data_IF_829312723218
#
_entry.id   IF_829312723218
#
_cell.length_a   1.000
_cell.length_b   1.000
_cell.length_c   1.000
_cell.angle_alpha   90.00
_cell.angle_beta   90.00
_cell.angle_gamma   90.00
#
_symmetry.space_group_name_H-M   'P 1'
#
loop_
_entity.id
_entity.type
_entity.pdbx_description
1 polymer ?
#
# COMPACT_ATOMS: atom_id res chain seq x y z
N UNK A 1 14.10 1.61 2.95
CA UNK A 1 13.34 2.55 3.67
C UNK A 1 11.71 2.15 3.30
N UNK A 2 11.30 2.88 2.21
CA UNK A 2 9.90 2.20 1.85
C UNK A 2 9.53 1.32 1.42
N UNK A 3 10.21 0.56 1.19
CA UNK A 3 10.28 -1.02 0.59
C UNK A 3 10.34 -2.28 1.75
N UNK A 4 10.63 -1.68 2.89
CA UNK A 4 11.39 -2.00 4.34
C UNK A 4 10.12 -1.64 4.97
N UNK A 5 9.42 -0.85 5.20
CA UNK A 5 8.05 -0.69 5.76
C UNK A 5 7.29 -0.96 5.42
N UNK A 6 6.65 -1.71 4.10
CA UNK A 6 5.98 -1.89 3.62
C UNK A 6 6.14 -3.79 3.71
N UNK A 7 7.40 -4.47 4.08
CA UNK A 7 8.06 -5.58 4.10
C UNK A 7 7.36 -5.83 5.84
N UNK A 8 7.80 -5.18 6.92
CA UNK A 8 7.50 -4.71 8.37
C UNK A 8 6.34 -4.71 8.37
N UNK A 9 5.47 -3.64 7.65
CA UNK A 9 4.33 -3.33 8.04
C UNK A 9 3.03 -5.03 7.56
N UNK A 10 3.61 -5.98 6.64
CA UNK A 10 2.92 -7.13 6.15
C UNK A 10 3.39 -8.51 7.24
N UNK A 11 4.19 -8.14 7.50
CA UNK A 11 4.94 -8.97 9.03
C UNK A 11 3.98 -8.51 10.15
N UNK A 12 3.85 -7.57 10.61
CA UNK A 12 3.47 -7.44 11.73
C UNK A 12 1.69 -7.27 11.94
N UNK A 13 1.36 -6.83 10.57
CA UNK A 13 -0.09 -7.10 10.19
C UNK A 13 -0.47 -7.45 8.82
N UNK A 14 -0.30 -9.07 8.72
CA UNK A 14 -0.30 -9.73 7.51
C UNK A 14 -2.11 -9.49 6.23
N UNK A 15 -1.52 -9.15 5.28
CA UNK A 15 -2.38 -8.99 4.22
C UNK A 15 -4.11 -9.41 4.63
N UNK A 16 -5.10 -9.24 4.18
CA UNK A 16 -6.04 -10.06 4.88
C UNK A 16 -6.04 -10.65 3.16
N UNK A 17 -7.38 -12.27 3.37
CA UNK A 17 -7.66 -12.58 2.18
C UNK A 17 -8.97 -12.97 2.16
N UNK A 18 -9.27 -12.60 0.23
CA UNK A 18 -10.38 -12.63 0.05
C UNK A 18 -10.79 -13.46 -1.05
N UNK A 19 -11.83 -14.29 -0.32
CA UNK A 19 -11.97 -15.55 -1.64
C UNK A 19 -10.61 -16.91 -1.52
N UNK A 20 -9.91 -16.96 -0.56
CA UNK A 20 -9.07 -17.52 -0.94
C UNK A 20 -7.73 -17.54 -1.83
N UNK A 21 -7.38 -15.99 -1.66
CA UNK A 21 -6.65 -15.15 -2.74
C UNK A 21 -5.97 -13.92 -2.27
N UNK A 22 -4.96 -14.40 -1.43
CA UNK A 22 -4.07 -13.28 -0.38
C UNK A 22 -3.63 -12.20 -1.28
N UNK A 23 -4.22 -11.06 -0.40
CA UNK A 23 -3.54 -9.35 -1.42
C UNK A 23 -1.55 -10.03 -0.83
N UNK A 24 -0.93 -9.69 -2.16
CA UNK A 24 0.38 -9.77 -2.29
C UNK A 24 0.71 -7.97 -2.63
N UNK A 25 1.47 -7.52 -1.53
CA UNK A 25 2.00 -6.39 -2.04
C UNK A 25 3.74 -6.65 -2.57
N UNK A 26 3.87 -6.24 -3.49
CA UNK A 26 5.22 -6.18 -4.13
C UNK A 26 5.85 -4.82 -3.66
N UNK A 27 5.72 -3.61 -3.82
CA UNK A 27 6.93 -2.76 -3.46
C UNK A 27 5.76 -1.33 -3.37
N UNK A 28 6.30 -0.26 -2.91
CA UNK A 28 5.80 1.18 -2.55
C UNK A 28 6.80 2.16 -3.00
N UNK A 29 5.62 3.07 -4.17
CA UNK A 29 6.58 4.30 -4.61
C UNK A 29 5.92 5.64 -4.53
N UNK A 30 6.61 6.52 -4.11
CA UNK A 30 6.40 7.97 -4.10
C UNK A 30 6.11 8.34 -5.74
N UNK A 31 4.87 9.14 -5.99
CA UNK A 31 4.72 9.56 -7.50
C UNK A 31 4.68 10.70 -7.29
N UNK A 32 4.21 11.82 -6.17
CA UNK A 32 4.04 12.93 -6.07
C UNK A 32 4.59 13.10 -5.25
N UNK A 33 4.91 14.76 -4.70
CA UNK A 33 5.30 15.35 -3.41
C UNK A 33 3.97 16.41 -2.72
N UNK A 34 3.34 17.21 -3.27
CA UNK A 34 2.57 18.26 -2.78
C UNK A 34 0.94 17.94 -3.88
N UNK A 35 0.25 17.00 -2.61
CA UNK A 35 0.22 16.32 -1.89
C UNK A 35 0.82 14.90 -2.19
N UNK A 36 1.58 14.44 -0.83
CA UNK A 36 2.77 13.17 -0.72
C UNK A 36 1.53 11.99 -1.47
N UNK A 37 2.15 11.56 -2.87
CA UNK A 37 0.77 10.55 -3.28
C UNK A 37 1.76 9.18 -3.91
N UNK A 38 1.23 8.26 -2.98
CA UNK A 38 1.98 6.89 -2.94
C UNK A 38 1.25 5.96 -4.20
N UNK A 39 1.90 5.05 -4.61
CA UNK A 39 0.95 3.79 -5.60
C UNK A 39 1.97 2.57 -4.90
N UNK A 40 0.72 1.86 -4.42
CA UNK A 40 1.10 0.70 -3.95
C UNK A 40 1.10 -0.11 -5.22
N UNK A 41 1.79 -0.59 -5.24
CA UNK A 41 1.87 -2.06 -6.36
C UNK A 41 1.39 -3.71 -6.04
N UNK A 42 0.26 -4.27 -6.41
CA UNK A 42 -0.29 -5.26 -5.70
C UNK A 42 -0.83 -6.24 -6.80
N UNK A 43 -1.17 -7.28 -6.19
CA UNK A 43 -1.43 -8.31 -7.82
C UNK A 43 -2.65 -7.94 -7.69
N UNK A 44 -3.92 -7.59 -6.79
CA UNK A 44 -4.99 -7.48 -7.29
C UNK A 44 -5.52 -5.98 -6.62
N UNK A 45 -5.68 -5.06 -7.47
CA UNK A 45 -6.38 -3.78 -6.24
C UNK A 45 -7.61 -4.19 -5.99
N UNK A 46 -8.50 -5.00 -6.37
CA UNK A 46 -9.86 -5.44 -6.03
C UNK A 46 -9.82 -6.29 -4.47
N UNK A 47 -8.58 -6.78 -4.18
CA UNK A 47 -8.15 -7.53 -2.73
C UNK A 47 -7.87 -6.67 -1.57
N UNK A 48 -7.35 -5.42 -2.25
CA UNK A 48 -6.90 -4.20 -0.97
C UNK A 48 -8.16 -3.26 -0.75
N UNK A 49 -8.72 -3.93 0.14
CA UNK A 49 -9.62 -3.18 1.15
C UNK A 49 -9.22 -1.94 1.98
N UNK A 50 -10.48 -1.38 2.21
CA UNK A 50 -10.28 0.58 2.64
C UNK A 50 -9.63 0.53 3.99
N UNK A 51 -9.46 -1.14 5.14
CA UNK A 51 -9.24 -1.21 5.96
C UNK A 51 -7.39 -0.70 6.18
N UNK A 52 -7.33 -2.18 5.08
CA UNK A 52 -5.55 -2.43 4.95
C UNK A 52 -4.82 -1.28 4.54
N UNK A 53 -5.45 -0.52 3.39
CA UNK A 53 -5.18 0.98 2.83
C UNK A 53 -4.99 1.96 3.97
N UNK A 54 -5.67 2.16 5.15
CA UNK A 54 -5.38 3.30 6.01
C UNK A 54 -4.83 2.85 6.87
N UNK A 55 -4.25 1.41 7.33
CA UNK A 55 -3.41 0.59 7.74
C UNK A 55 -1.83 1.20 6.99
N UNK A 56 -1.78 0.72 6.09
CA UNK A 56 -0.59 1.42 5.12
C UNK A 56 -0.37 3.08 5.30
N UNK A 57 -1.49 3.70 5.41
CA UNK A 57 -1.83 4.87 5.05
C UNK A 57 -0.76 6.05 6.80
N UNK A 58 -1.81 5.33 7.68
CA UNK A 58 -0.81 5.38 8.77
C UNK A 58 0.44 5.21 8.97
N UNK A 59 0.72 3.78 9.03
CA UNK A 59 2.54 3.67 8.75
C UNK A 59 3.26 4.59 8.19
N UNK A 60 2.98 4.87 7.02
CA UNK A 60 3.38 6.23 6.40
C UNK A 60 3.79 7.33 7.13
N UNK A 61 2.09 7.76 7.94
CA UNK A 61 2.31 8.79 8.87
C UNK A 61 3.14 8.55 9.72
N UNK A 62 3.07 8.01 10.53
CA UNK A 62 3.96 7.37 11.71
C UNK A 62 5.81 7.40 11.77
N UNK A 63 6.05 7.09 10.03
CA UNK A 63 7.61 6.78 9.75
C UNK A 63 7.81 7.78 9.13
N UNK A 64 7.61 8.72 8.13
CA UNK A 64 8.00 9.87 7.81
C UNK A 64 7.21 11.39 8.17
N UNK A 65 6.19 11.41 9.07
CA UNK A 65 5.67 12.48 9.42
C UNK A 65 4.54 13.49 8.10
N UNK A 66 3.27 13.30 8.20
CA UNK A 66 2.71 13.84 7.33
C UNK A 66 1.32 14.35 7.87
N UNK A 67 1.44 15.31 8.91
CA UNK A 67 1.00 16.18 9.72
C UNK A 67 0.43 17.47 8.34
N UNK A 68 -0.77 17.60 8.68
CA UNK A 68 -1.74 18.71 8.09
C UNK A 68 -1.50 18.63 6.74
N UNK A 69 -0.82 17.47 6.15
CA UNK A 69 -1.15 17.47 4.63
C UNK A 69 -1.97 15.57 4.28
N UNK A 70 -2.81 15.51 3.42
CA UNK A 70 -3.43 14.30 2.79
C UNK A 70 -2.70 13.48 2.04
N UNK A 71 -1.94 12.22 2.50
CA UNK A 71 -1.71 11.01 2.15
C UNK A 71 -2.29 10.21 1.01
N UNK A 72 -2.43 10.20 -0.45
CA UNK A 72 -2.96 9.61 -1.12
C UNK A 72 -2.28 8.23 -1.70
N UNK A 73 -3.06 6.92 -1.50
CA UNK A 73 -2.55 5.59 -1.61
C UNK A 73 -3.46 5.38 -3.50
N UNK A 74 -2.75 5.23 -3.74
CA UNK A 74 -3.21 4.04 -5.69
C UNK A 74 -2.89 2.80 -5.36
N UNK A 75 -3.64 1.94 -5.81
CA UNK A 75 -3.27 0.61 -5.75
C UNK A 75 -3.34 0.41 -7.10
N UNK A 76 -1.96 -0.19 -7.58
CA UNK A 76 -2.32 -0.98 -9.24
C UNK A 76 -1.85 -1.92 -9.35
N UNK A 77 -2.56 -2.89 -9.96
CA UNK A 77 -2.32 -4.00 -10.39
C UNK A 77 -1.05 -4.35 -11.06
N UNK A 78 -0.03 -5.29 -10.97
CA UNK A 78 1.28 -5.67 -12.06
C UNK A 78 0.60 -6.04 -13.28
N UNK A 79 0.46 -5.52 -14.68
CA UNK A 79 -0.07 -5.94 -15.76
C UNK A 79 0.86 -6.91 -15.82
N UNK A 80 0.33 -7.93 -16.29
CA UNK A 80 0.77 -9.56 -16.85
C UNK A 80 0.10 -10.38 -16.51
N UNK A 81 -1.00 -10.51 -16.06
CA UNK A 81 -2.26 -11.24 -15.83
C UNK A 81 -3.64 -10.92 -16.57
N UNK A 82 -3.65 -9.92 -17.07
CA UNK A 82 -4.80 -9.58 -17.95
C UNK A 82 -4.59 -9.57 -19.32
N UNK A 83 -3.92 -10.27 -19.66
CA UNK A 83 -3.60 -10.63 -21.69
C UNK A 83 -4.04 -11.85 -22.12
#
# INVERSE_FOLDING_TARGET
MLNELIADAQLTNPPPTRGGRPLKIYYLTQASVAPPTFVLFVNDPALLHFSYKRYIENRLRETFGFEGTPVRIIARGKKGEDE
#
